data_IF_560908825419
#
_entry.id   IF_560908825419
#
_cell.length_a   1.000
_cell.length_b   1.000
_cell.length_c   1.000
_cell.angle_alpha   90.00
_cell.angle_beta   90.00
_cell.angle_gamma   90.00
#
_symmetry.space_group_name_H-M   'P 1'
#
loop_
_entity.id
_entity.type
_entity.pdbx_description
1 polymer ?
#
# COMPACT_ATOMS: atom_id res chain seq x y z
N UNK A 1 0.89 22.82 -20.48
CA UNK A 1 1.78 22.22 -19.56
C UNK A 1 2.21 21.34 -20.29
N UNK A 2 3.81 20.64 -19.86
CA UNK A 2 4.40 19.54 -20.85
C UNK A 2 3.32 18.22 -19.91
N UNK A 3 3.08 17.58 -20.34
CA UNK A 3 2.35 16.14 -19.60
C UNK A 3 2.89 15.85 -18.64
N UNK A 4 2.72 15.07 -17.68
CA UNK A 4 3.37 14.82 -16.34
C UNK A 4 2.72 13.55 -16.19
N UNK A 5 3.41 12.78 -15.76
CA UNK A 5 3.16 11.15 -15.26
C UNK A 5 2.88 11.15 -13.67
N UNK A 6 1.68 10.66 -12.96
CA UNK A 6 1.73 11.22 -11.48
C UNK A 6 1.04 9.18 -11.36
N UNK A 7 1.73 8.61 -10.27
CA UNK A 7 1.41 7.23 -9.87
C UNK A 7 1.22 7.76 -8.43
N UNK A 8 -0.23 6.81 -8.40
CA UNK A 8 -0.45 6.40 -7.09
C UNK A 8 -0.30 5.00 -6.13
N UNK A 9 0.09 4.70 -4.88
CA UNK A 9 0.14 3.74 -4.42
C UNK A 9 -0.64 3.86 -3.17
N UNK A 10 -1.41 3.00 -2.94
CA UNK A 10 -2.10 2.19 -1.82
C UNK A 10 -3.48 2.66 -1.73
N UNK A 11 -3.77 3.33 -0.63
CA UNK A 11 -4.99 2.97 0.35
C UNK A 11 -6.37 3.77 -0.45
N UNK A 12 -7.42 3.18 -0.03
CA UNK A 12 -8.30 3.49 -0.07
C UNK A 12 -9.02 5.00 -1.04
N UNK A 13 -8.71 5.80 -0.51
CA UNK A 13 -9.15 7.37 -0.95
C UNK A 13 -8.64 7.40 -2.17
N UNK A 14 -7.30 6.32 -2.64
CA UNK A 14 -7.17 6.87 -4.45
C UNK A 14 -7.91 6.05 -5.08
N UNK A 15 -8.42 4.99 -4.88
CA UNK A 15 -9.41 3.95 -5.13
C UNK A 15 -10.21 4.25 -5.97
N UNK A 16 -10.96 5.66 -4.69
CA UNK A 16 -12.04 6.13 -5.64
C UNK A 16 -12.19 7.06 -6.81
N UNK A 17 -12.68 6.83 -8.03
CA UNK A 17 -12.35 7.19 -9.15
C UNK A 17 -12.42 9.03 -9.24
N UNK A 18 -13.85 9.35 -8.80
CA UNK A 18 -13.93 10.75 -8.60
C UNK A 18 -13.06 11.36 -7.75
N UNK A 19 -12.33 10.78 -6.84
CA UNK A 19 -11.67 11.61 -5.90
C UNK A 19 -9.94 12.32 -6.88
N UNK A 20 -9.16 12.05 -5.73
CA UNK A 20 -8.10 12.34 -6.48
C UNK A 20 -7.35 11.92 -7.52
N UNK A 21 -7.67 10.86 -7.95
CA UNK A 21 -7.42 10.06 -9.38
C UNK A 21 -7.90 11.65 -10.79
N UNK A 22 -9.78 11.85 -10.46
CA UNK A 22 -10.00 12.81 -11.24
C UNK A 22 -9.48 14.44 -11.12
N UNK A 23 -9.21 14.54 -9.92
CA UNK A 23 -8.30 16.03 -9.73
C UNK A 23 -7.45 16.12 -10.61
N UNK A 24 -6.26 15.16 -10.24
CA UNK A 24 -5.24 14.99 -11.31
C UNK A 24 -5.28 15.08 -12.95
N UNK A 25 -7.00 14.35 -13.23
CA UNK A 25 -6.40 13.91 -14.61
C UNK A 25 -7.05 15.21 -15.22
N UNK A 26 -8.18 16.03 -14.58
CA UNK A 26 -8.65 17.57 -14.54
C UNK A 26 -7.84 18.34 -15.24
N UNK A 27 -6.41 18.05 -14.85
CA UNK A 27 -5.41 18.77 -14.80
C UNK A 27 -4.56 19.05 -16.66
N UNK A 28 -4.91 17.86 -17.35
CA UNK A 28 -4.52 17.32 -18.40
C UNK A 28 -3.28 16.55 -18.23
N UNK A 29 -2.91 15.99 -16.64
CA UNK A 29 -1.34 15.14 -16.40
C UNK A 29 -2.34 13.87 -16.61
N UNK A 30 -1.46 12.53 -16.60
CA UNK A 30 -1.56 11.02 -16.50
C UNK A 30 -1.66 10.74 -15.16
N UNK A 31 -2.84 9.90 -14.72
CA UNK A 31 -2.60 9.26 -13.44
C UNK A 31 -2.59 8.08 -13.55
N UNK A 32 -1.35 7.35 -12.96
CA UNK A 32 -1.64 5.92 -12.75
C UNK A 32 -1.37 5.25 -11.53
N UNK A 33 -3.04 4.87 -10.99
CA UNK A 33 -3.34 4.14 -9.72
C UNK A 33 -2.95 3.03 -10.25
N UNK A 34 -2.14 2.60 -9.14
CA UNK A 34 -2.02 1.03 -8.47
C UNK A 34 -2.42 0.75 -7.25
N UNK A 35 -2.66 1.19 -6.53
CA UNK A 35 -4.03 1.03 -5.50
C UNK A 35 -5.03 -0.15 -5.46
N UNK A 36 -5.15 -0.94 -5.08
CA UNK A 36 -5.95 -1.77 -4.81
C UNK A 36 -7.03 -2.14 -4.20
N UNK A 37 -6.97 -0.45 -2.99
CA UNK A 37 -8.01 -0.20 -1.93
C UNK A 37 -7.73 -1.14 -0.49
N UNK A 38 -8.11 -0.61 0.42
CA UNK A 38 -7.37 -1.30 1.65
C UNK A 38 -6.14 -1.97 1.98
N UNK A 39 -5.22 -1.22 1.42
CA UNK A 39 -3.63 -1.71 1.55
C UNK A 39 -2.72 -1.02 2.03
N UNK A 40 -1.67 -1.79 2.96
CA UNK A 40 -0.51 -1.84 3.91
C UNK A 40 0.41 -1.05 2.95
N UNK A 41 1.47 -0.63 3.65
CA UNK A 41 2.96 -0.60 2.68
C UNK A 41 3.90 -1.63 2.34
N UNK A 42 3.18 -2.94 2.62
CA UNK A 42 3.63 -4.19 1.83
C UNK A 42 3.34 -4.21 0.56
N UNK A 43 1.93 -3.77 0.05
CA UNK A 43 1.46 -3.77 -1.00
C UNK A 43 2.02 -2.48 -1.97
N UNK A 44 2.12 -1.21 -1.44
CA UNK A 44 2.52 -0.38 -1.69
C UNK A 44 4.07 -1.01 -2.30
N UNK A 45 4.96 -1.82 -1.71
CA UNK A 45 6.27 -1.66 -1.35
C UNK A 45 6.22 -3.32 -3.03
N UNK A 46 5.15 -4.23 -3.41
CA UNK A 46 4.99 -4.99 -4.37
C UNK A 46 4.73 -4.09 -5.05
N UNK A 47 3.58 -3.21 -5.26
CA UNK A 47 3.56 -2.63 -6.74
C UNK A 47 5.16 -1.75 -7.43
N UNK A 48 5.70 -1.20 -6.79
CA UNK A 48 6.71 -0.36 -6.64
C UNK A 48 7.70 -1.69 -7.29
N UNK A 49 7.93 -2.53 -7.23
CA UNK A 49 8.81 -3.81 -7.31
C UNK A 49 8.40 -4.12 -8.95
N UNK A 50 6.75 -4.25 -8.99
CA UNK A 50 5.81 -5.32 -10.35
C UNK A 50 5.69 -4.21 -11.40
N UNK A 51 5.95 -2.84 -10.96
CA UNK A 51 5.54 -1.68 -11.72
C UNK A 51 7.01 -0.58 -12.01
N UNK A 52 8.48 -0.92 -11.72
CA UNK A 52 9.56 -0.30 -10.75
C UNK A 52 10.20 0.64 -12.42
N UNK A 53 9.76 0.52 -13.66
CA UNK A 53 10.17 1.15 -14.91
C UNK A 53 8.41 2.46 -14.95
N UNK A 54 7.70 2.41 -14.65
CA UNK A 54 6.19 3.37 -14.30
C UNK A 54 7.05 3.69 -13.25
N UNK A 55 7.75 3.48 -12.02
CA UNK A 55 7.79 4.60 -11.13
C UNK A 55 9.08 5.39 -11.56
N UNK A 56 9.74 4.73 -12.28
CA UNK A 56 10.99 5.09 -12.63
C UNK A 56 10.70 6.73 -13.77
N UNK A 57 9.89 6.24 -14.37
CA UNK A 57 9.44 7.19 -15.66
C UNK A 57 8.33 8.37 -15.00
N UNK A 58 7.90 8.08 -13.42
CA UNK A 58 7.09 8.99 -13.03
C UNK A 58 7.60 10.50 -12.53
N UNK A 59 6.96 11.63 -12.79
CA UNK A 59 6.94 12.91 -12.12
C UNK A 59 7.01 12.91 -10.84
N UNK A 60 5.88 12.88 -10.19
CA UNK A 60 5.56 12.41 -8.78
C UNK A 60 4.95 10.88 -8.56
N UNK A 61 5.29 11.02 -7.47
CA UNK A 61 4.52 9.39 -7.13
C UNK A 61 3.90 9.80 -5.16
N UNK A 62 3.00 9.57 -5.13
CA UNK A 62 1.88 9.62 -3.94
C UNK A 62 1.67 8.43 -3.41
N UNK A 63 2.47 8.18 -2.13
CA UNK A 63 2.07 7.06 -0.97
C UNK A 63 1.10 7.36 0.02
N UNK A 64 0.15 6.41 0.25
CA UNK A 64 -0.69 6.73 1.56
C UNK A 64 -1.03 5.05 1.51
N UNK A 65 -0.55 4.73 2.93
CA UNK A 65 -1.16 3.66 3.61
C UNK A 65 -1.26 3.49 5.17
N UNK A 66 -1.16 4.25 5.87
CA UNK A 66 -1.20 4.27 7.34
C UNK A 66 -2.53 4.09 7.89
N UNK A 67 -3.58 4.14 7.04
CA UNK A 67 -5.01 3.37 7.97
C UNK A 67 -4.88 2.07 7.98
N UNK A 68 -4.00 1.65 6.67
CA UNK A 68 -4.08 -0.09 6.29
C UNK A 68 -2.90 -0.61 7.14
N UNK A 69 -1.91 0.03 7.47
CA UNK A 69 -0.38 -0.15 8.49
C UNK A 69 -1.12 -0.33 9.45
N UNK A 70 -2.33 0.43 10.18
CA UNK A 70 -2.72 0.26 11.60
C UNK A 70 -3.74 -0.83 11.42
N UNK A 71 -4.48 -0.76 10.30
CA UNK A 71 -5.75 -1.80 10.56
C UNK A 71 -5.23 -3.70 10.47
N UNK A 72 -4.31 -3.46 9.69
CA UNK A 72 -3.76 -5.08 9.72
C UNK A 72 -2.70 -5.18 10.84
N UNK A 73 -1.77 -4.80 11.10
CA UNK A 73 -1.16 -4.47 12.24
C UNK A 73 -1.72 -4.26 13.52
N UNK A 74 -2.23 -4.20 13.70
CA UNK A 74 -3.51 -3.59 14.95
C UNK A 74 -3.22 -4.04 16.23
N UNK A 75 -2.13 -4.68 16.57
CA UNK A 75 -1.87 -4.59 17.88
C UNK A 75 -0.05 -4.87 18.17
N UNK A 76 0.20 -3.88 19.17
CA UNK A 76 1.18 -3.65 19.36
C UNK A 76 2.67 -5.14 18.78
N UNK A 77 2.20 -6.23 19.04
CA UNK A 77 3.02 -7.83 19.01
C UNK A 77 3.04 -7.77 17.28
N UNK A 78 2.05 -7.28 17.00
CA UNK A 78 2.08 -6.93 14.97
C UNK A 78 2.75 -5.63 14.65
N UNK A 79 3.10 -4.44 15.31
CA UNK A 79 3.87 -3.19 15.12
C UNK A 79 5.35 -3.66 14.89
N UNK A 80 6.10 -4.21 15.08
CA UNK A 80 7.82 -4.39 14.32
C UNK A 80 7.63 -5.28 12.62
N UNK A 81 6.53 -5.73 12.24
CA UNK A 81 6.27 -6.14 11.21
C UNK A 81 5.48 -4.95 10.20
N UNK A 82 4.62 -3.86 10.71
CA UNK A 82 4.41 -2.55 10.45
C UNK A 82 5.70 -2.18 10.00
N UNK A 83 6.41 -1.67 10.84
CA UNK A 83 8.21 -1.21 11.07
C UNK A 83 8.91 -1.50 10.27
N UNK A 84 8.69 -3.01 9.87
CA UNK A 84 9.68 -3.34 9.14
C UNK A 84 9.22 -3.28 7.57
N UNK A 85 8.27 -3.24 7.12
CA UNK A 85 7.80 -3.29 5.97
C UNK A 85 7.45 -1.27 5.60
N UNK A 86 7.10 -0.98 7.22
CA UNK A 86 7.45 0.60 5.68
C UNK A 86 8.86 1.29 5.77
N UNK A 87 9.97 0.61 6.78
CA UNK A 87 11.18 1.41 6.48
C UNK A 87 11.74 0.50 5.27
N UNK A 88 11.58 -0.42 4.46
CA UNK A 88 11.75 -1.02 3.20
C UNK A 88 10.61 -0.45 2.40
N UNK A 89 9.55 0.00 2.25
CA UNK A 89 8.80 0.79 1.22
C UNK A 89 9.83 2.47 1.11
N UNK A 90 9.91 2.96 2.20
CA UNK A 90 10.37 4.05 2.09
C UNK A 90 11.98 4.10 1.86
N UNK A 91 12.38 3.33 2.37
CA UNK A 91 14.14 3.14 1.65
C UNK A 91 14.12 2.63 0.06
N UNK A 92 13.20 2.00 -0.42
CA UNK A 92 12.90 1.73 -1.95
C UNK A 92 12.51 2.67 -2.48
N UNK A 93 11.67 3.56 -2.33
CA UNK A 93 11.21 5.12 -2.27
C UNK A 93 12.03 5.64 -2.38
N UNK A 94 13.34 6.09 -1.58
CA UNK A 94 13.84 7.06 -1.53
C UNK A 94 15.27 6.98 -2.85
N UNK A 95 15.48 5.65 -2.87
CA UNK A 95 16.51 5.11 -4.68
C UNK A 95 15.73 5.09 -5.86
N UNK A 96 14.83 5.62 -5.64
CA UNK A 96 13.80 5.79 -7.18
C UNK A 96 14.35 7.51 -7.59
N UNK A 97 14.53 8.05 -6.18
CA UNK A 97 15.43 9.42 -6.97
C UNK A 97 14.15 10.63 -7.50
N UNK A 98 12.91 9.96 -7.05
CA UNK A 98 11.67 10.68 -7.72
C UNK A 98 10.88 11.77 -6.56
N UNK A 99 10.28 12.97 -6.88
CA UNK A 99 9.39 13.75 -5.65
C UNK A 99 8.61 12.31 -5.47
N UNK A 100 8.02 12.30 -4.33
CA UNK A 100 7.61 12.00 -3.45
C UNK A 100 6.67 12.11 -2.60
N UNK A 101 5.10 11.95 -2.76
CA UNK A 101 4.65 12.52 -1.22
C UNK A 101 4.18 11.40 -0.64
N UNK A 102 4.51 11.52 1.04
CA UNK A 102 4.04 10.95 2.22
C UNK A 102 1.96 11.25 2.81
N UNK A 103 1.57 10.51 1.73
CA UNK A 103 -0.09 10.87 1.97
C UNK A 103 -0.68 10.34 3.33
N UNK A 104 -1.02 10.90 4.68
CA UNK A 104 -1.67 10.53 6.16
C UNK A 104 -2.72 10.75 5.55
N UNK A 105 -3.68 9.60 5.73
CA UNK A 105 -4.73 10.10 5.71
C UNK A 105 -5.80 9.69 6.96
N UNK A 106 -6.92 10.10 7.04
CA UNK A 106 -7.95 10.49 8.02
C UNK A 106 -8.05 9.20 9.12
N UNK A 107 -7.66 9.06 9.84
CA UNK A 107 -7.62 7.37 10.90
C UNK A 107 -8.94 7.87 11.93
N UNK A 108 -10.11 8.18 11.24
CA UNK A 108 -11.07 8.07 12.84
C UNK A 108 -11.91 6.88 13.19
N UNK A 109 -11.40 5.80 12.84
CA UNK A 109 -11.99 4.49 12.98
C UNK A 109 -11.56 3.90 14.52
N UNK A 110 -12.93 4.35 15.33
CA UNK A 110 -12.60 4.14 16.89
C UNK A 110 -12.47 2.41 17.03
N UNK A 111 -12.64 1.60 16.13
CA UNK A 111 -11.67 0.05 16.41
C UNK A 111 -10.47 -0.26 16.36
N UNK A 112 -9.65 1.00 15.91
CA UNK A 112 -8.24 0.91 15.41
C UNK A 112 -7.78 1.11 16.67
N UNK A 113 -6.20 0.33 17.13
CA UNK A 113 -5.64 0.27 18.47
C UNK A 113 -4.76 1.63 18.63
N UNK A 114 -5.46 2.44 19.20
CA UNK A 114 -5.04 3.68 19.21
C UNK A 114 -3.42 4.49 19.76
N UNK A 115 -2.56 3.35 20.07
CA UNK A 115 -1.30 3.04 20.27
C UNK A 115 -1.13 2.98 18.89
N UNK A 116 -1.32 1.97 18.34
CA UNK A 116 -1.06 1.70 16.81
C UNK A 116 -1.23 2.88 15.99
N UNK A 117 -2.05 3.13 15.63
CA UNK A 117 -2.48 4.65 15.77
C UNK A 117 -1.37 5.83 15.71
N UNK A 118 -0.92 5.78 16.83
CA UNK A 118 -0.21 7.02 17.00
C UNK A 118 1.41 6.50 16.69
N UNK A 119 1.98 5.18 16.86
CA UNK A 119 3.08 4.75 16.26
C UNK A 119 3.38 4.91 14.84
N UNK A 120 2.39 4.30 13.99
CA UNK A 120 2.30 4.12 12.38
C UNK A 120 2.29 5.36 12.13
N UNK A 121 1.67 6.45 12.42
CA UNK A 121 1.63 7.91 11.96
C UNK A 121 2.71 8.49 11.55
N UNK A 122 3.13 8.90 13.45
CA UNK A 122 4.23 8.80 14.02
C UNK A 122 5.52 8.63 12.45
N UNK A 123 5.92 6.69 12.73
CA UNK A 123 6.65 6.41 11.73
C UNK A 123 6.92 6.79 10.04
N UNK A 124 5.69 7.09 9.65
CA UNK A 124 5.38 7.56 8.38
C UNK A 124 6.26 8.71 8.19
N UNK A 125 5.58 9.94 9.08
CA UNK A 125 6.38 11.17 9.26
C UNK A 125 7.75 11.31 9.59
N UNK A 126 8.34 10.26 10.47
CA UNK A 126 9.86 10.33 10.76
C UNK A 126 10.55 9.71 9.36
N UNK A 127 10.06 8.43 8.55
CA UNK A 127 10.86 8.32 7.47
C UNK A 127 10.38 9.27 6.35
N UNK A 128 9.20 10.07 6.03
CA UNK A 128 8.90 10.88 5.26
C UNK A 128 10.22 11.93 5.72
N UNK A 129 10.50 12.18 6.55
CA UNK A 129 11.30 13.40 7.44
C UNK A 129 12.66 13.24 6.86
N UNK A 130 13.24 12.02 7.17
CA UNK A 130 14.40 10.96 7.08
C UNK A 130 14.76 10.98 5.73
N UNK A 131 13.89 10.60 5.02
CA UNK A 131 14.46 10.68 3.47
C UNK A 131 13.85 12.14 2.80
N UNK A 132 13.39 12.71 3.22
CA UNK A 132 12.99 14.59 2.63
C UNK A 132 12.00 14.08 1.78
N UNK A 133 10.71 13.35 1.91
CA UNK A 133 9.52 13.40 1.32
C UNK A 133 8.73 14.17 1.58
N UNK A 134 8.03 15.41 0.37
CA UNK A 134 6.82 15.58 1.00
C UNK A 134 5.90 15.47 1.73
N UNK A 135 5.16 16.05 2.53
CA UNK A 135 3.89 15.31 3.20
C UNK A 135 2.83 16.36 3.14
N UNK A 136 1.84 15.32 3.16
CA UNK A 136 0.27 15.94 3.20
C UNK A 136 -0.19 15.14 3.97
N UNK A 137 -0.87 16.07 5.18
CA UNK A 137 -1.03 15.21 6.76
C UNK A 137 -2.87 15.37 6.58
N UNK A 138 -3.68 14.93 5.96
CA UNK A 138 -5.21 14.93 6.31
C UNK A 138 -5.34 15.00 7.25
N UNK A 139 -4.76 13.64 8.42
CA UNK A 139 -5.37 13.09 9.44
C UNK A 139 -4.67 14.22 10.56
N UNK A 140 -4.28 15.32 10.42
CA UNK A 140 -3.54 16.40 11.25
C UNK A 140 -4.64 17.36 11.47
N UNK A 141 -5.83 17.06 10.15
CA UNK A 141 -6.11 18.29 9.80
C UNK A 141 -7.68 17.77 10.74
N UNK A 142 -7.95 16.60 10.36
CA UNK A 142 -9.31 16.33 11.61
C UNK A 142 -9.12 15.74 12.79
N UNK A 143 -7.93 15.75 13.21
CA UNK A 143 -7.42 15.92 14.78
C UNK A 143 -7.56 17.31 15.42
N UNK A 144 -7.52 18.26 14.70
CA UNK A 144 -7.08 19.76 14.97
C UNK A 144 -8.64 20.39 15.18
N UNK A 145 -9.54 19.74 13.97
CA UNK A 145 -10.89 19.99 14.05
C UNK A 145 -11.60 20.44 15.16
N UNK A 146 -12.69 21.46 15.07
CA UNK A 146 -13.65 21.58 16.22
C UNK A 146 -14.55 20.67 16.40
N UNK A 147 -14.94 20.40 15.41
CA UNK A 147 -16.36 19.30 14.81
C UNK A 147 -15.54 18.12 13.98
N UNK A 148 -16.76 17.47 14.18
CA UNK A 148 -16.75 16.38 12.83
C UNK A 148 -16.45 16.62 11.89
N UNK A 149 -15.49 16.68 10.96
CA UNK A 149 -15.48 17.12 9.45
C UNK A 149 -16.62 16.41 9.21
N UNK A 150 -16.53 16.73 7.46
CA UNK A 150 -17.65 16.02 6.93
C UNK A 150 -17.11 14.26 5.76
N UNK A 151 -17.35 13.53 6.51
CA UNK A 151 -16.66 12.29 6.00
C UNK A 151 -18.00 11.34 4.84
N UNK A 152 -17.38 10.67 3.87
CA UNK A 152 -18.66 10.23 3.84
C UNK A 152 -19.18 9.04 4.03
N UNK A 153 -18.03 8.15 4.74
CA UNK A 153 -18.10 7.31 5.61
C UNK A 153 -17.84 6.97 6.79
N UNK A 154 -17.29 6.22 7.61
CA UNK A 154 -16.29 6.02 8.66
C UNK A 154 -14.87 6.15 8.94
N UNK A 155 -14.65 6.13 7.51
CA UNK A 155 -13.23 6.12 6.90
C UNK A 155 -12.94 7.24 5.63
N UNK A 156 -13.93 7.88 5.27
CA UNK A 156 -13.12 8.78 3.66
C UNK A 156 -13.43 9.90 3.92
N UNK A 157 -12.81 11.19 3.33
CA UNK A 157 -13.66 12.07 2.68
C UNK A 157 -14.43 12.10 1.67
N UNK A 158 -15.34 12.86 1.44
CA UNK A 158 -15.62 13.62 -0.06
C UNK A 158 -15.16 12.88 -1.10
N UNK A 159 -15.40 12.75 -2.36
CA UNK A 159 -14.71 12.41 -3.05
C UNK A 159 -14.46 14.04 -4.16
N UNK A 160 -15.21 15.07 -3.70
CA UNK A 160 -14.70 16.02 -4.59
C UNK A 160 -13.99 17.02 -3.64
N UNK A 161 -13.65 16.91 -2.31
CA UNK A 161 -12.58 17.05 -1.41
C UNK A 161 -11.01 16.41 -1.38
N UNK A 162 -11.29 15.21 -2.09
CA UNK A 162 -9.85 14.18 -2.88
C UNK A 162 -9.76 14.95 -4.24
N UNK A 163 -10.78 15.38 -5.05
CA UNK A 163 -10.88 15.42 -6.65
C UNK A 163 -9.52 16.49 -6.24
N UNK A 164 -10.63 18.19 -5.37
CA UNK A 164 -9.76 19.63 -5.65
C UNK A 164 -8.07 19.15 -4.78
N UNK A 165 -8.23 18.46 -3.85
CA UNK A 165 -6.63 17.89 -3.23
C UNK A 165 -5.75 17.82 -4.61
N UNK A 166 -6.68 16.58 -5.44
CA UNK A 166 -5.52 16.20 -6.43
C UNK A 166 -5.24 17.08 -7.78
N UNK A 167 -6.14 17.96 -7.45
CA UNK A 167 -5.85 19.79 -8.84
C UNK A 167 -4.94 20.34 -7.90
N UNK A 168 -4.90 21.04 -6.66
CA UNK A 168 -4.08 21.23 -6.16
C UNK A 168 -2.60 20.59 -5.89
N UNK A 169 -2.98 19.37 -5.83
CA UNK A 169 -1.38 18.66 -6.33
C UNK A 169 -1.05 18.66 -7.31
N UNK A 170 -1.43 18.41 -8.29
CA UNK A 170 -0.91 18.68 -9.76
C UNK A 170 -0.79 20.08 -10.08
N UNK A 171 -1.12 21.20 -9.96
CA UNK A 171 -1.03 22.31 -10.12
C UNK A 171 0.25 22.28 -9.48
N UNK A 172 0.71 22.11 -8.62
CA UNK A 172 1.63 22.50 -7.38
C UNK A 172 3.17 21.59 -7.68
N UNK A 173 2.94 20.22 -9.06
CA UNK A 173 4.02 19.09 -8.78
C UNK A 173 5.78 19.65 -8.94
N UNK A 174 5.50 21.24 -9.94
CA UNK A 174 7.03 22.12 -9.54
C UNK A 174 7.30 22.27 -8.40
N UNK A 175 6.71 22.44 -7.46
CA UNK A 175 6.85 22.70 -6.17
C UNK A 175 7.84 22.16 -5.09
N UNK A 176 6.88 20.43 -5.76
CA UNK A 176 7.64 19.26 -4.32
C UNK A 176 9.13 19.12 -4.61
N UNK A 177 9.63 19.51 -3.30
CA UNK A 177 11.18 18.84 -3.10
C UNK A 177 11.64 17.39 -3.66
N UNK A 178 12.68 17.36 -4.30
CA UNK A 178 13.41 15.76 -4.19
C UNK A 178 13.74 15.38 -3.10
N UNK A 179 14.12 14.26 -3.23
CA UNK A 179 14.34 13.74 -1.47
C UNK A 179 15.86 13.69 -1.12
N UNK A 180 16.14 13.84 0.11
CA UNK A 180 17.60 14.18 0.53
C UNK A 180 18.53 13.49 -0.06
N UNK A 181 19.66 14.40 -0.60
CA UNK A 181 21.19 14.01 -0.33
C UNK A 181 21.84 13.26 0.84
N UNK A 182 21.20 12.04 1.46
CA UNK A 182 22.04 11.08 2.72
C UNK A 182 22.80 10.21 1.26
N UNK A 183 23.83 9.87 2.69
CA UNK A 183 24.69 8.86 2.33
C UNK A 183 24.97 8.15 3.02
N UNK A 184 23.54 6.79 2.65
CA UNK A 184 23.86 5.62 2.78
C UNK A 184 23.48 4.68 1.33
N UNK A 185 23.56 3.43 2.05
CA UNK A 185 22.95 2.40 0.91
C UNK A 185 21.83 1.65 1.08
N UNK A 186 21.24 1.20 -0.05
CA UNK A 186 19.97 0.13 -0.09
C UNK A 186 20.96 -1.17 0.68
N UNK A 187 20.20 -1.61 2.03
CA UNK A 187 20.73 -2.56 2.40
C UNK A 187 19.49 -3.71 2.79
N UNK A 188 17.70 -3.45 1.82
CA UNK A 188 17.03 -3.74 2.06
C UNK A 188 17.22 -5.19 1.52
N UNK A 189 16.21 -6.78 1.78
CA UNK A 189 16.56 -7.73 1.18
C UNK A 189 16.27 -7.12 -0.55
N UNK A 190 16.50 -7.78 -1.60
CA UNK A 190 16.46 -8.19 -2.81
C UNK A 190 15.08 -8.53 -2.39
N UNK A 191 13.65 -7.82 -3.02
CA UNK A 191 12.54 -7.94 -3.74
C UNK A 191 12.38 -8.03 -4.73
N UNK A 192 11.24 -9.43 -4.99
CA UNK A 192 10.77 -10.11 -6.29
C UNK A 192 9.81 -9.94 -6.51
N UNK A 193 9.11 -9.46 -8.03
CA UNK A 193 7.61 -9.68 -8.51
C UNK A 193 7.44 -10.89 -9.15
N UNK A 194 7.24 -11.92 -8.62
CA UNK A 194 6.71 -13.63 -9.37
C UNK A 194 5.60 -13.85 -9.92
N UNK A 195 5.21 -13.80 -11.05
CA UNK A 195 3.94 -13.89 -11.60
C UNK A 195 4.09 -15.18 -11.70
N UNK A 196 2.26 -15.84 -11.53
CA UNK A 196 1.95 -16.80 -11.34
C UNK A 196 2.25 -17.93 -13.04
N UNK A 197 2.50 -16.88 -13.89
CA UNK A 197 2.69 -17.89 -15.49
C UNK A 197 4.48 -18.92 -14.75
N UNK A 198 5.08 -18.13 -14.34
CA UNK A 198 6.61 -18.30 -14.37
C UNK A 198 6.14 -20.06 -12.74
N UNK A 199 5.64 -20.61 -12.51
CA UNK A 199 4.93 -21.85 -11.61
C UNK A 199 5.19 -22.77 -12.67
N UNK A 200 5.56 -23.57 -12.15
CA UNK A 200 5.10 -25.43 -12.67
C UNK A 200 4.00 -26.10 -12.31
N UNK A 201 3.84 -26.83 -13.41
CA UNK A 201 2.43 -27.67 -13.51
C UNK A 201 0.75 -26.68 -13.34
N UNK A 202 0.80 -26.02 -14.52
CA UNK A 202 0.32 -25.03 -14.91
C UNK A 202 -0.53 -25.51 -16.19
N UNK A 203 -1.63 -25.41 -15.89
CA UNK A 203 -2.41 -25.77 -17.25
C UNK A 203 -2.84 -24.74 -17.93
N UNK A 204 -2.19 -24.48 -19.03
CA UNK A 204 -3.05 -22.91 -19.76
C UNK A 204 -4.07 -22.68 -20.10
N UNK A 205 -5.18 -23.56 -20.29
CA UNK A 205 -6.49 -23.07 -20.26
C UNK A 205 -6.97 -22.37 -19.00
N UNK A 206 -6.57 -22.82 -17.97
CA UNK A 206 -6.86 -22.02 -16.95
C UNK A 206 -6.68 -20.84 -17.04
N UNK A 207 -5.48 -20.11 -17.73
CA UNK A 207 -5.29 -18.88 -17.49
C UNK A 207 -6.92 -17.62 -18.24
N UNK A 208 -7.29 -16.77 -17.51
CA UNK A 208 -8.23 -15.56 -17.62
C UNK A 208 -7.39 -14.47 -17.72
N UNK A 209 -8.20 -13.33 -18.29
CA UNK A 209 -7.83 -11.84 -18.23
C UNK A 209 -9.38 -11.64 -17.17
N UNK A 210 -9.13 -10.34 -16.15
CA UNK A 210 -10.28 -10.60 -15.18
C UNK A 210 -9.69 -8.46 -15.59
N UNK A 211 -10.72 -7.66 -15.38
CA UNK A 211 -11.07 -6.31 -14.72
C UNK A 211 -11.97 -5.97 -14.14
N UNK A 212 -11.91 -4.86 -13.24
CA UNK A 212 -12.15 -4.48 -12.26
C UNK A 212 -12.70 -2.87 -12.71
N UNK A 213 -13.42 -2.09 -12.03
CA UNK A 213 -13.19 -0.81 -12.07
C UNK A 213 -11.91 -0.22 -11.73
N UNK A 214 -11.30 -1.00 -10.70
CA UNK A 214 -9.61 -0.31 -10.43
C UNK A 214 -8.49 -0.86 -11.04
N UNK A 215 -8.79 -2.37 -11.29
CA UNK A 215 -7.63 -2.94 -11.51
C UNK A 215 -8.36 -3.88 -13.04
N UNK A 216 -7.38 -4.51 -13.56
CA UNK A 216 -6.63 -5.18 -14.80
C UNK A 216 -5.74 -6.40 -14.93
N UNK A 217 -6.30 -7.49 -14.27
CA UNK A 217 -5.61 -8.63 -14.01
C UNK A 217 -5.39 -9.99 -15.05
N UNK A 218 -4.05 -10.37 -15.81
CA UNK A 218 -4.31 -11.81 -15.75
C UNK A 218 -3.83 -12.93 -14.33
N UNK A 219 -4.86 -13.80 -14.58
CA UNK A 219 -5.01 -14.83 -13.41
C UNK A 219 -5.04 -15.88 -14.15
N UNK A 220 -4.38 -17.13 -12.72
CA UNK A 220 -4.75 -18.63 -12.81
C UNK A 220 -5.57 -18.96 -12.36
N UNK A 221 -6.58 -19.63 -12.46
CA UNK A 221 -8.14 -20.21 -11.89
C UNK A 221 -7.20 -21.30 -11.30
N UNK A 222 -7.06 -21.44 -10.19
CA UNK A 222 -6.60 -22.86 -9.49
C UNK A 222 -8.12 -23.15 -8.78
N UNK A 223 -7.96 -24.68 -9.48
CA UNK A 223 -9.42 -25.89 -9.29
C UNK A 223 -9.32 -26.21 -7.93
N UNK A 224 -10.40 -26.70 -7.29
CA UNK A 224 -10.31 -27.34 -5.84
C UNK A 224 -9.32 -28.56 -6.35
N UNK A 225 -8.42 -28.64 -5.04
CA UNK A 225 -7.69 -29.70 -4.92
C UNK A 225 -6.33 -29.85 -6.06
N UNK A 226 -6.37 -28.63 -6.93
CA UNK A 226 -4.71 -28.69 -7.85
C UNK A 226 -3.71 -28.08 -7.17
N UNK A 227 -2.71 -28.57 -7.81
CA UNK A 227 -1.72 -28.18 -6.62
C UNK A 227 -0.69 -27.98 -7.98
N UNK A 228 0.25 -26.64 -7.58
CA UNK A 228 0.94 -26.03 -8.29
C UNK A 228 2.05 -25.74 -7.16
N UNK A 229 3.02 -25.73 -8.03
CA UNK A 229 4.37 -26.07 -7.07
C UNK A 229 5.12 -24.74 -8.23
N UNK A 230 6.20 -24.17 -6.94
CA UNK A 230 6.76 -22.95 -7.52
C UNK A 230 8.53 -23.22 -8.37
N UNK A 231 8.84 -22.25 -9.29
CA UNK A 231 9.85 -22.95 -9.78
C UNK A 231 11.09 -23.31 -9.41
N UNK A 232 12.23 -23.77 -9.87
CA UNK A 232 13.77 -24.00 -8.69
C UNK A 232 14.74 -22.66 -8.59
N UNK A 233 13.87 -21.62 -9.07
CA UNK A 233 14.54 -20.30 -9.48
C UNK A 233 14.33 -19.33 -8.08
N UNK A 234 13.27 -19.89 -7.45
CA UNK A 234 12.84 -19.55 -6.38
C UNK A 234 12.98 -19.91 -4.57
N UNK A 235 13.78 -21.04 -4.98
CA UNK A 235 13.86 -21.94 -3.89
C UNK A 235 15.06 -20.82 -2.74
N UNK A 236 14.55 -21.15 -1.56
CA UNK A 236 15.63 -19.96 -0.38
C UNK A 236 15.07 -18.47 -0.65
N UNK A 237 13.94 -17.97 -1.39
CA UNK A 237 13.15 -16.52 -1.25
C UNK A 237 12.50 -17.12 -0.10
N UNK A 238 12.69 -15.85 0.17
CA UNK A 238 10.87 -15.58 1.66
C UNK A 238 10.02 -15.08 0.83
N UNK A 239 8.98 -15.92 0.97
CA UNK A 239 7.16 -15.82 0.38
C UNK A 239 6.60 -14.49 1.76
N UNK A 240 6.65 -13.34 1.20
CA UNK A 240 6.15 -12.14 1.90
C UNK A 240 4.69 -12.02 1.68
N UNK A 241 4.58 -11.80 0.26
CA UNK A 241 2.44 -11.59 -0.20
C UNK A 241 2.47 -12.17 -1.18
N UNK A 242 0.91 -12.34 -1.27
CA UNK A 242 -0.05 -13.03 -2.45
C UNK A 242 -0.87 -12.06 -2.91
N UNK A 243 -0.76 -11.76 -4.15
CA UNK A 243 -1.85 -10.87 -5.37
C UNK A 243 -3.36 -12.12 -5.70
N UNK A 244 -4.04 -11.91 -5.44
CA UNK A 244 -5.24 -13.20 -5.69
C UNK A 244 -6.27 -12.20 -6.27
N UNK A 245 -7.17 -12.79 -7.01
CA UNK A 245 -8.87 -12.38 -7.02
C UNK A 245 -9.73 -13.40 -7.13
N UNK A 246 -10.77 -12.97 -5.76
CA UNK A 246 -11.98 -14.00 -5.81
C UNK A 246 -12.95 -13.09 -6.83
N UNK A 247 -13.94 -14.40 -6.98
CA UNK A 247 -14.96 -14.24 -7.91
C UNK A 247 -16.20 -14.10 -7.04
N UNK A 248 -16.50 -15.33 -6.76
CA UNK A 248 -17.43 -15.51 -5.38
C UNK A 248 -17.34 -16.17 -4.57
N UNK A 249 -18.07 -15.99 -3.19
CA UNK A 249 -17.92 -17.46 -2.21
C UNK A 249 -16.75 -17.41 -1.50
N UNK A 250 -16.28 -18.54 -0.70
CA UNK A 250 -15.78 -18.24 0.20
C UNK A 250 -14.44 -19.47 -0.87
N UNK A 251 -13.23 -19.01 -0.62
CA UNK A 251 -11.97 -19.71 -1.17
C UNK A 251 -11.48 -19.67 -0.53
N UNK A 252 -9.98 -20.86 -0.40
CA UNK A 252 -9.22 -20.77 0.49
C UNK A 252 -8.28 -21.19 -0.48
N UNK A 253 -6.74 -20.61 0.19
CA UNK A 253 -5.57 -20.66 -0.52
C UNK A 253 -4.75 -21.29 0.59
N UNK A 254 -4.19 -22.50 0.38
CA UNK A 254 -3.06 -23.04 1.03
C UNK A 254 -1.74 -23.16 0.75
N UNK A 255 -0.94 -22.55 0.82
CA UNK A 255 0.76 -22.26 0.88
C UNK A 255 1.55 -23.19 1.80
N UNK A 256 2.26 -24.30 1.77
CA UNK A 256 2.74 -25.71 2.90
C UNK A 256 3.89 -25.67 2.32
N UNK A 257 4.49 -26.02 3.51
CA UNK A 257 6.09 -26.72 3.35
C UNK A 257 5.99 -27.83 4.17
N UNK A 258 6.56 -28.98 3.28
CA UNK A 258 6.79 -30.47 5.19
C UNK A 258 7.26 -30.10 6.38
N UNK A 259 8.38 -28.44 6.06
CA UNK A 259 8.45 -27.96 7.53
C UNK A 259 7.51 -27.27 8.67
N UNK A 260 6.13 -27.94 8.49
CA UNK A 260 4.97 -26.81 9.13
C UNK A 260 5.19 -25.82 9.18
N UNK A 261 5.45 -25.09 7.97
CA UNK A 261 4.94 -23.73 7.65
C UNK A 261 3.67 -24.27 6.82
N UNK A 262 2.78 -23.48 7.36
CA UNK A 262 1.21 -23.54 6.49
C UNK A 262 0.79 -21.68 6.31
N UNK A 263 0.94 -21.30 5.45
CA UNK A 263 -0.04 -20.21 5.07
C UNK A 263 -1.67 -20.55 4.15
N UNK A 264 -2.70 -20.13 5.65
CA UNK A 264 -3.85 -20.72 4.91
C UNK A 264 -4.59 -18.96 4.94
N UNK A 265 -5.45 -18.72 4.32
CA UNK A 265 -6.40 -17.96 3.85
C UNK A 265 -7.97 -18.03 3.45
N UNK A 266 -8.59 -17.67 4.32
CA UNK A 266 -10.46 -17.74 3.07
C UNK A 266 -10.56 -16.32 3.11
N UNK A 267 -10.93 -16.18 1.94
CA UNK A 267 -11.58 -15.27 1.40
C UNK A 267 -13.03 -15.15 0.89
N UNK A 268 -14.27 -14.16 1.61
CA UNK A 268 -15.42 -14.10 1.32
C UNK A 268 -15.99 -12.96 0.46
N UNK A 269 -14.93 -11.86 -0.04
CA UNK A 269 -14.79 -10.78 -0.86
C UNK A 269 -15.10 -11.16 -2.22
N UNK A 270 -15.41 -9.99 -3.19
CA UNK A 270 -15.42 -10.53 -4.64
C UNK A 270 -14.38 -9.25 -5.41
N UNK A 271 -13.23 -9.39 -4.66
CA UNK A 271 -12.36 -8.36 -5.42
C UNK A 271 -10.69 -8.73 -5.41
N UNK A 272 -9.86 -8.15 -5.92
CA UNK A 272 -8.70 -8.03 -6.12
C UNK A 272 -7.90 -7.91 -4.63
N UNK A 273 -6.88 -9.03 -4.41
CA UNK A 273 -6.65 -8.56 -3.15
C UNK A 273 -5.02 -8.85 -2.86
N UNK A 274 -4.40 -7.85 -1.83
CA UNK A 274 -2.78 -8.22 -1.85
C UNK A 274 -2.86 -8.78 -0.44
N UNK A 275 -2.49 -9.94 0.30
CA UNK A 275 -2.44 -10.35 1.55
C UNK A 275 -0.64 -10.59 1.95
N UNK A 276 -0.45 -9.86 3.04
CA UNK A 276 0.93 -9.87 3.47
C UNK A 276 0.64 -11.73 4.70
N UNK A 277 1.69 -12.46 4.21
CA UNK A 277 1.84 -13.72 4.83
C UNK A 277 2.12 -13.80 6.32
N UNK A 278 2.72 -12.61 6.49
CA UNK A 278 3.00 -12.47 8.22
C UNK A 278 4.71 -13.31 8.64
N UNK A 279 4.54 -13.88 8.02
CA UNK A 279 5.85 -14.87 7.97
C UNK A 279 7.36 -14.58 7.74
N UNK A 280 7.97 -13.79 7.56
CA UNK A 280 9.51 -13.20 6.88
C UNK A 280 10.10 -14.74 7.03
N UNK A 281 10.25 -15.86 7.98
CA UNK A 281 11.04 -16.95 7.32
C UNK A 281 10.59 -17.84 6.81
N UNK A 282 9.62 -17.76 5.87
CA UNK A 282 8.77 -18.66 5.54
C UNK A 282 9.31 -18.78 4.14
N UNK A 283 10.56 -20.17 3.98
CA UNK A 283 11.27 -19.93 2.85
C UNK A 283 10.79 -21.11 1.86
N UNK A 284 10.70 -20.83 0.37
CA UNK A 284 10.19 -21.77 -0.81
C UNK A 284 11.47 -22.60 -0.73
N UNK A 285 10.78 -24.15 -0.96
CA UNK A 285 11.25 -25.29 -1.11
C UNK A 285 11.17 -26.04 -2.29
N UNK A 286 11.90 -26.92 -2.64
CA UNK A 286 10.87 -27.77 -3.71
C UNK A 286 10.04 -28.42 -3.40
N UNK A 287 9.84 -28.84 -2.43
CA UNK A 287 8.39 -29.34 -1.61
C UNK A 287 7.30 -28.24 -1.04
N UNK A 288 7.56 -27.27 -1.29
CA UNK A 288 6.70 -25.70 -1.13
C UNK A 288 5.38 -26.12 -2.34
N UNK A 289 4.50 -26.38 -1.59
CA UNK A 289 2.90 -26.40 -2.49
C UNK A 289 2.23 -25.49 -2.42
N UNK A 290 1.30 -24.99 -3.26
CA UNK A 290 0.20 -23.98 -3.20
C UNK A 290 -0.74 -25.02 -3.76
N UNK A 291 -1.90 -24.75 -3.00
CA UNK A 291 -3.31 -25.44 -2.77
C UNK A 291 -4.09 -24.41 -3.07
N UNK A 292 -5.73 -25.17 -3.94
CA UNK A 292 -6.19 -24.72 -3.53
C UNK A 292 -7.46 -25.71 -2.33
N UNK A 293 -7.19 -25.57 -0.98
CA UNK A 293 -7.94 -26.33 0.02
C UNK A 293 -10.01 -25.99 -0.18
N UNK A 294 -10.27 -24.93 -0.67
CA UNK A 294 -11.47 -23.91 -0.79
C UNK A 294 -12.53 -25.42 -1.97
N UNK A 295 -14.20 -25.06 -2.06
CA UNK A 295 -15.00 -25.55 -2.28
C UNK A 295 -15.08 -25.09 -4.05
N UNK A 296 -14.89 -23.86 -3.95
CA UNK A 296 -14.75 -22.16 -4.95
C UNK A 296 -13.17 -22.72 -5.44
N UNK A 297 -13.19 -22.17 -6.82
CA UNK A 297 -11.97 -22.12 -7.45
C UNK A 297 -11.50 -20.66 -7.11
N UNK A 298 -9.77 -20.11 -7.11
CA UNK A 298 -9.51 -19.30 -6.59
C UNK A 298 -8.84 -18.63 -7.81
N UNK A 299 -8.68 -17.42 -8.07
CA UNK A 299 -7.86 -16.59 -9.36
C UNK A 299 -6.59 -16.21 -8.12
N UNK A 300 -5.16 -17.04 -9.03
CA UNK A 300 -3.90 -16.47 -8.34
C UNK A 300 -3.67 -15.44 -9.57
N UNK A 301 -2.50 -14.53 -9.05
CA UNK A 301 -2.00 -13.27 -10.17
C UNK A 301 -0.44 -13.66 -10.14
N UNK A 302 -0.24 -13.23 -8.97
CA UNK A 302 1.67 -13.81 -8.33
C UNK A 302 1.89 -13.81 -6.89
N UNK A 303 2.85 -13.75 -6.50
CA UNK A 303 3.46 -14.04 -5.14
C UNK A 303 4.38 -12.93 -5.21
N UNK A 304 4.79 -12.25 -4.14
CA UNK A 304 5.73 -11.05 -3.22
C UNK A 304 6.66 -12.08 -2.92
N UNK A 305 8.04 -11.94 -3.28
CA UNK A 305 9.53 -12.76 -2.37
C UNK A 305 10.22 -11.66 -2.36
N UNK A 306 11.59 -12.29 -1.11
CA UNK A 306 12.30 -11.56 -0.92
C UNK A 306 13.66 -12.79 -0.45
N UNK A 307 14.78 -12.11 -0.62
CA UNK A 307 16.30 -12.64 -0.79
C UNK A 307 16.23 -13.21 0.95
N UNK A 308 16.60 -14.13 1.21
CA UNK A 308 17.00 -14.62 2.54
C UNK A 308 18.15 -13.15 3.45
N UNK A 309 19.01 -12.73 2.54
CA UNK A 309 19.94 -11.79 2.91
C UNK A 309 19.03 -10.28 2.89
N UNK A 310 19.80 -9.38 3.47
CA UNK A 310 18.99 -8.18 3.62
C UNK A 310 18.77 -7.55 5.12
N UNK A 311 18.55 -6.64 5.49
CA UNK A 311 17.72 -5.91 6.94
C UNK A 311 16.57 -5.95 6.47
N UNK A 312 16.02 -7.34 7.82
CA UNK A 312 14.67 -7.11 7.84
C UNK A 312 14.44 -6.35 8.96
N UNK A 313 15.10 -5.24 9.53
CA UNK A 313 14.50 -4.59 10.58
C UNK A 313 14.41 -5.25 12.08
N UNK A 314 15.13 -6.29 12.39
CA UNK A 314 14.64 -6.65 13.71
C UNK A 314 15.34 -6.48 14.86
N UNK A 315 15.73 -4.88 14.47
CA UNK A 315 16.22 -3.90 15.72
C UNK A 315 14.85 -3.82 16.93
N UNK A 316 15.08 -4.09 18.01
CA UNK A 316 14.63 -3.39 19.42
C UNK A 316 13.74 -1.95 18.86
N UNK A 317 12.61 -1.74 18.97
CA UNK A 317 12.22 -0.46 18.95
C UNK A 317 11.25 0.31 20.01
N UNK A 318 11.77 1.13 20.56
CA UNK A 318 11.61 2.02 21.85
C UNK A 318 10.32 2.63 21.14
N UNK A 319 8.88 2.18 21.49
CA UNK A 319 7.73 2.39 21.37
C UNK A 319 7.44 3.70 22.14
N UNK A 320 7.82 3.47 23.37
CA UNK A 320 7.62 4.82 24.08
C UNK A 320 8.17 6.53 24.08
N UNK A 321 9.67 6.03 22.95
CA UNK A 321 10.29 7.41 22.34
C UNK A 321 9.42 7.81 20.81
N UNK A 322 9.06 6.40 20.81
CA UNK A 322 8.00 6.80 18.93
C UNK A 322 7.12 7.47 19.45
N UNK A 323 5.70 6.80 20.66
CA UNK A 323 4.73 7.51 20.99
C UNK A 323 5.09 8.99 20.89
N UNK A 324 5.65 9.15 22.28
CA UNK A 324 6.14 10.76 22.64
C UNK A 324 6.78 11.69 21.78
N UNK A 325 7.39 11.42 20.74
CA UNK A 325 8.47 12.25 19.65
C UNK A 325 7.41 13.47 19.30
N UNK A 326 7.78 14.55 19.32
CA UNK A 326 7.00 15.56 18.58
C UNK A 326 7.53 16.07 17.38
N UNK A 327 6.98 15.43 16.67
CA UNK A 327 7.37 15.69 15.00
C UNK A 327 6.87 16.54 14.42
N UNK A 328 7.66 17.81 14.08
CA UNK A 328 7.74 19.23 13.44
C UNK A 328 7.65 18.35 12.11
N UNK A 329 6.93 18.46 10.78
CA UNK A 329 7.64 18.58 9.65
C UNK A 329 8.15 19.70 8.90
N UNK A 330 9.33 19.61 8.45
CA UNK A 330 10.25 20.84 7.93
C UNK A 330 9.15 21.52 6.65
N UNK A 331 8.97 22.92 6.91
CA UNK A 331 8.36 24.06 6.43
C UNK A 331 8.35 23.89 4.28
N UNK A 332 9.80 23.23 4.36
CA UNK A 332 10.16 22.73 2.60
C UNK A 332 9.64 21.45 2.59
N UNK A 333 9.10 20.78 3.29
CA UNK A 333 8.26 19.43 2.94
C UNK A 333 6.48 19.53 3.58
N UNK A 334 6.39 20.46 3.90
CA UNK A 334 5.31 20.65 4.55
C UNK A 334 4.18 21.02 3.04
N UNK A 335 3.39 20.25 2.84
CA UNK A 335 2.38 20.25 1.72
C UNK A 335 0.50 20.29 2.08
N UNK A 336 0.73 20.99 3.36
CA UNK A 336 -0.95 20.47 3.73
C UNK A 336 -1.80 22.05 3.66
N UNK A 337 -1.10 22.93 3.13
CA UNK A 337 -1.61 24.31 2.05
C UNK A 337 -2.39 23.80 1.12
N UNK A 338 -1.79 22.45 1.00
CA UNK A 338 -2.70 21.67 -0.73
C UNK A 338 -4.34 21.55 0.18
N UNK A 339 -4.58 21.14 1.27
CA UNK A 339 -5.82 20.43 1.53
C UNK A 339 -6.58 21.62 1.84
N UNK A 340 -7.84 21.08 0.40
CA UNK A 340 -8.70 22.60 0.37
C UNK A 340 -9.13 22.78 1.70
N UNK A 341 -10.51 23.45 1.81
CA UNK A 341 -10.58 24.49 3.33
C UNK A 341 -12.11 23.46 3.74
N UNK A 342 -11.37 22.33 4.14
CA UNK A 342 -13.39 21.32 4.90
C UNK A 342 -13.78 22.07 5.86
N UNK A 343 -13.42 22.82 6.19
CA UNK A 343 -14.36 23.47 7.39
C UNK A 343 -14.91 24.26 6.78
N UNK A 344 -15.19 25.36 5.89
CA UNK A 344 -15.64 25.63 5.52
C UNK A 344 -16.75 25.22 4.10
N UNK A 345 -16.30 24.17 3.61
CA UNK A 345 -17.44 22.79 3.11
C UNK A 345 -18.14 22.04 4.21
N UNK A 346 -17.62 22.05 5.54
CA UNK A 346 -18.93 21.94 6.43
C UNK A 346 -19.63 22.95 6.58
N UNK A 347 -19.29 24.16 7.16
CA UNK A 347 -20.03 24.83 7.67
C UNK A 347 -21.19 25.05 6.29
N UNK A 348 -20.79 25.24 5.38
CA UNK A 348 -21.89 25.58 3.94
C UNK A 348 -23.03 24.10 4.17
N UNK A 349 -22.27 23.07 4.19
CA UNK A 349 -23.11 21.76 4.39
C UNK A 349 -24.25 22.27 5.43
N UNK A 350 -23.99 22.20 6.70
CA UNK A 350 -24.64 22.35 7.65
C UNK A 350 -25.78 23.75 7.50
N UNK A 351 -25.21 25.00 6.73
CA UNK A 351 -26.26 25.64 6.86
C UNK A 351 -27.44 25.57 5.42
N UNK A 352 -26.67 24.44 4.52
CA UNK A 352 -28.28 24.43 3.13
C UNK A 352 -28.64 22.95 3.61
N UNK A 353 -28.64 22.20 4.47
CA UNK A 353 -28.90 20.76 4.63
C UNK A 353 -29.76 20.58 5.76
N UNK A 354 -28.92 21.27 6.97
CA UNK A 354 -29.78 21.15 8.24
C UNK A 354 -31.43 21.66 8.21
#
# INVERSE_FOLDING_TARGET
>A
MNEKNVVLLGESHFAFKNGVTQGILDTGFKCFNLSLGGTPSLQNLYELIRNKKLLENADLIITGSNTHDIAQYNSIDLFPKSYQVMNWLYKELYFLKKKIICFIAPTPQKWLNKNCVKYVNTLHIKLAIKYGFNVINVNKKHLESSYSLIQRDEAHDFDFIMRELGRNIANNIENFSFPKKINIINDNPQFYFYPIEKAINLNFTNFKFKQSWLCSEKVYCIKSKEVISFNKNTFNLNLLGIHLWNDSGICEIQIKNPKDQIFNRSLDYNFSYFFDTYNRQFKITNDTKILNNGVNNINLISFFLASPEGNYHTEEIDLEALANENIEIPKEYNFNHLIPPIELYKEIIDEYCS
#
